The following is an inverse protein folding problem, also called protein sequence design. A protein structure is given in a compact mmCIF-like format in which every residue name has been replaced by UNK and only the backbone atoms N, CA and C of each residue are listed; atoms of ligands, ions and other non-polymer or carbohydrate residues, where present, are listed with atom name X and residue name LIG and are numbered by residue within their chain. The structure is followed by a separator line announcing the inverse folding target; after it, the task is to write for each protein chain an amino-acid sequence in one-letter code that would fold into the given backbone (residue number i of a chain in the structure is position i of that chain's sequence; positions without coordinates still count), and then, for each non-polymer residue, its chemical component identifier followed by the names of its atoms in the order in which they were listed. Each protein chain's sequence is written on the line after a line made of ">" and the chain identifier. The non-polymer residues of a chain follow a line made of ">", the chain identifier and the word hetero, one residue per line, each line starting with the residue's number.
data_IF_397834617314
#
_entry.id   IF_397834617314
#
_cell.length_a   1.000
_cell.length_b   1.000
_cell.length_c   1.000
_cell.angle_alpha   90.00
_cell.angle_beta   90.00
_cell.angle_gamma   90.00
#
_symmetry.space_group_name_H-M   'P 1'
#
loop_
_entity.id
_entity.type
_entity.pdbx_description
1 polymer ?
#
# COMPACT_ATOMS: atom_id res chain seq x y z
N UNK A 1 52.57 8.17 88.27
CA UNK A 1 53.27 7.03 87.80
C UNK A 1 52.12 6.39 86.99
N UNK A 2 52.04 6.16 85.80
CA UNK A 2 52.90 6.35 84.42
C UNK A 2 51.40 6.98 83.14
N UNK A 3 52.68 7.86 82.48
CA UNK A 3 51.77 8.24 80.92
C UNK A 3 53.05 7.91 80.20
N UNK A 4 52.63 7.90 78.87
CA UNK A 4 51.57 8.14 77.94
C UNK A 4 51.57 7.03 76.76
N UNK A 5 50.66 6.51 75.59
CA UNK A 5 50.77 5.97 74.45
C UNK A 5 49.97 6.99 73.52
N UNK A 6 50.26 7.48 72.45
CA UNK A 6 49.70 8.28 71.89
C UNK A 6 49.15 7.57 70.45
N UNK A 7 47.98 7.84 69.43
CA UNK A 7 48.17 7.63 68.14
C UNK A 7 46.89 8.64 67.62
N UNK A 8 47.33 8.98 66.19
CA UNK A 8 46.48 10.40 66.13
C UNK A 8 45.85 9.43 64.60
N UNK A 9 45.04 9.55 64.68
CA UNK A 9 44.14 9.82 62.79
C UNK A 9 42.91 10.85 62.93
N UNK A 10 43.05 12.14 61.64
CA UNK A 10 42.30 12.89 61.03
C UNK A 10 41.57 13.05 60.69
N UNK A 11 40.76 14.29 60.95
CA UNK A 11 39.26 14.77 60.10
C UNK A 11 38.60 13.95 59.05
N UNK A 12 37.55 13.99 58.96
CA UNK A 12 36.91 14.41 57.57
C UNK A 12 35.27 14.88 58.05
N UNK A 13 35.27 16.01 58.74
CA UNK A 13 33.42 16.19 58.44
C UNK A 13 33.19 16.61 57.13
N UNK A 14 32.38 15.34 56.46
CA UNK A 14 32.18 15.42 55.01
C UNK A 14 30.74 16.25 55.00
N UNK A 15 30.92 17.39 54.31
CA UNK A 15 29.56 18.04 53.57
C UNK A 15 28.25 17.21 53.52
N UNK A 16 27.08 17.14 54.32
CA UNK A 16 25.72 16.83 53.92
C UNK A 16 25.52 18.34 52.68
N UNK A 17 25.32 17.74 51.47
CA UNK A 17 25.41 18.33 50.29
C UNK A 17 23.72 17.93 50.56
N UNK A 18 22.76 18.68 50.59
CA UNK A 18 21.12 18.94 50.43
C UNK A 18 21.21 18.51 48.66
N UNK A 19 20.98 17.43 48.25
CA UNK A 19 20.34 17.36 46.85
C UNK A 19 19.35 18.49 46.85
N UNK A 20 18.72 19.45 46.77
CA UNK A 20 17.95 20.22 45.66
C UNK A 20 16.78 19.12 44.93
N UNK A 21 15.77 18.89 45.19
CA UNK A 21 14.77 18.31 43.83
C UNK A 21 14.79 19.61 43.05
N UNK A 22 15.93 19.39 42.19
CA UNK A 22 15.34 20.55 41.14
C UNK A 22 14.05 19.49 40.18
N UNK A 23 12.84 19.79 40.27
CA UNK A 23 12.16 19.74 39.38
C UNK A 23 12.32 20.49 37.82
N UNK A 24 12.78 19.93 37.41
CA UNK A 24 12.80 19.66 35.59
C UNK A 24 11.69 20.45 35.39
N UNK A 25 11.14 21.04 35.51
CA UNK A 25 10.23 21.73 34.98
C UNK A 25 10.21 21.14 33.26
N UNK A 26 9.63 20.50 32.81
CA UNK A 26 9.83 20.68 30.84
C UNK A 26 10.30 21.53 30.53
N UNK A 27 11.63 21.40 29.64
CA UNK A 27 12.08 22.81 29.42
C UNK A 27 11.67 23.26 27.90
N UNK A 28 11.00 24.45 28.50
CA UNK A 28 10.60 25.29 26.88
C UNK A 28 11.13 24.33 26.07
N UNK A 29 10.06 24.54 25.06
CA UNK A 29 10.36 23.83 23.35
C UNK A 29 10.78 24.71 22.77
N UNK A 30 12.40 23.96 22.11
CA UNK A 30 12.88 24.69 20.76
C UNK A 30 12.08 25.47 20.20
N UNK A 31 12.40 26.23 19.44
CA UNK A 31 11.63 26.99 17.76
C UNK A 31 11.47 25.58 16.94
N UNK A 32 12.26 24.68 17.06
CA UNK A 32 12.00 23.77 15.77
C UNK A 32 10.97 22.74 16.23
N UNK A 33 11.23 22.57 17.78
CA UNK A 33 10.21 21.39 18.15
C UNK A 33 8.94 22.07 18.10
N UNK A 34 8.85 23.42 19.01
CA UNK A 34 7.09 24.26 18.75
C UNK A 34 6.75 24.32 17.40
N UNK A 35 7.88 24.53 16.09
CA UNK A 35 7.16 24.79 14.59
C UNK A 35 6.91 23.52 14.24
N UNK A 36 7.22 22.27 14.56
CA UNK A 36 7.10 20.79 14.23
C UNK A 36 5.57 20.46 15.12
N UNK A 37 5.73 20.35 16.14
CA UNK A 37 3.95 20.46 16.78
C UNK A 37 2.82 21.66 16.46
N UNK A 38 3.04 22.54 16.27
CA UNK A 38 2.70 23.68 15.57
C UNK A 38 2.01 22.95 14.09
N UNK A 39 2.83 22.21 13.12
CA UNK A 39 2.41 21.86 12.06
C UNK A 39 1.70 20.80 12.05
N UNK A 40 1.94 19.84 13.01
CA UNK A 40 1.30 18.60 13.28
C UNK A 40 0.09 18.93 13.68
N UNK A 41 -0.32 19.97 14.39
CA UNK A 41 -1.99 20.32 15.00
C UNK A 41 -2.74 20.63 14.24
N UNK A 42 -1.73 21.55 13.04
CA UNK A 42 -2.75 22.22 11.79
C UNK A 42 -3.10 21.07 10.94
N UNK A 43 -1.76 20.63 10.67
CA UNK A 43 -2.67 19.05 9.09
C UNK A 43 -3.89 18.40 10.07
N UNK A 44 -3.47 17.97 11.34
CA UNK A 44 -4.96 17.42 12.37
C UNK A 44 -5.94 17.56 12.08
N UNK A 45 -6.35 19.18 12.34
CA UNK A 45 -7.23 20.40 12.45
C UNK A 45 -7.71 20.42 10.92
N UNK A 46 -6.71 20.19 9.76
CA UNK A 46 -6.76 20.65 8.33
C UNK A 46 -7.53 19.03 7.97
N UNK A 47 -7.50 17.91 8.55
CA UNK A 47 -7.92 16.62 8.51
C UNK A 47 -9.04 16.09 8.28
N UNK A 48 -9.45 16.87 10.11
CA UNK A 48 -10.76 17.25 10.72
C UNK A 48 -11.99 17.63 9.59
N UNK A 49 -11.82 18.88 9.27
CA UNK A 49 -12.06 19.36 8.25
C UNK A 49 -12.51 19.10 7.11
N UNK A 50 -11.36 18.82 6.34
CA UNK A 50 -11.93 17.71 4.75
C UNK A 50 -12.91 16.43 5.50
N UNK A 51 -12.90 15.69 6.45
CA UNK A 51 -13.42 14.76 6.70
C UNK A 51 -14.86 14.99 7.16
N UNK A 52 -15.27 16.16 7.82
CA UNK A 52 -16.09 16.79 8.17
C UNK A 52 -16.75 17.21 7.03
N UNK A 53 -16.48 17.68 6.00
CA UNK A 53 -17.10 18.66 4.77
C UNK A 53 -17.19 17.37 3.88
N UNK A 54 -16.47 16.48 3.71
CA UNK A 54 -16.94 15.07 2.90
C UNK A 54 -18.09 14.47 3.04
N UNK A 55 -17.64 14.18 4.88
CA UNK A 55 -18.94 13.59 5.18
C UNK A 55 -20.50 14.27 5.03
N UNK A 56 -20.44 15.73 5.22
CA UNK A 56 -21.97 17.06 5.08
C UNK A 56 -22.15 16.55 3.72
N UNK A 57 -20.95 16.52 2.85
CA UNK A 57 -21.82 16.72 1.30
C UNK A 57 -22.22 15.20 1.35
N UNK A 58 -21.90 13.95 1.41
CA UNK A 58 -22.47 12.60 1.09
C UNK A 58 -23.48 12.76 1.95
N UNK A 59 -23.78 13.23 2.93
CA UNK A 59 -25.31 13.06 4.33
C UNK A 59 -26.37 14.06 3.45
N UNK A 60 -26.15 14.93 2.78
CA UNK A 60 -26.66 15.95 2.48
C UNK A 60 -27.21 15.60 0.96
N UNK A 61 -26.44 14.48 0.20
CA UNK A 61 -26.75 13.88 -1.07
C UNK A 61 -26.67 14.93 -1.98
N UNK A 62 -25.56 15.92 -1.50
CA UNK A 62 -24.83 17.11 -2.57
C UNK A 62 -23.98 16.33 -3.23
N UNK A 63 -23.89 16.75 -4.56
CA UNK A 63 -22.97 16.22 -5.67
C UNK A 63 -21.01 16.17 -5.31
N UNK A 64 -20.63 15.21 -5.32
CA UNK A 64 -19.22 14.82 -4.91
C UNK A 64 -18.57 15.56 -6.57
N UNK A 65 -17.45 15.92 -5.74
CA UNK A 65 -16.67 17.05 -6.72
C UNK A 65 -15.85 15.86 -7.48
N UNK A 66 -15.27 16.03 -8.78
CA UNK A 66 -14.65 14.53 -9.71
C UNK A 66 -13.82 13.81 -9.33
N UNK A 67 -12.71 14.19 -8.45
CA UNK A 67 -11.80 13.46 -7.90
C UNK A 67 -12.40 13.10 -6.04
N UNK A 68 -13.38 12.29 -5.68
CA UNK A 68 -13.65 12.64 -4.26
C UNK A 68 -13.39 12.63 -2.88
N UNK A 69 -12.55 11.42 -3.58
CA UNK A 69 -11.16 11.25 -2.37
C UNK A 69 -9.93 11.79 -2.08
N UNK A 70 -9.87 12.68 -3.40
CA UNK A 70 -8.46 13.36 -3.30
C UNK A 70 -7.90 14.31 -2.27
N UNK A 71 -8.73 15.32 -1.93
CA UNK A 71 -8.61 16.16 -0.79
C UNK A 71 -8.62 15.51 0.28
N UNK A 72 -8.98 14.10 0.97
CA UNK A 72 -9.24 13.32 2.01
C UNK A 72 -7.39 12.32 1.79
N UNK A 73 -7.34 12.08 1.17
CA UNK A 73 -5.83 11.14 0.59
C UNK A 73 -4.73 12.40 0.83
N UNK A 74 -4.93 13.86 0.54
CA UNK A 74 -3.63 14.58 0.40
C UNK A 74 -3.37 15.38 1.81
N UNK A 75 -4.97 15.29 2.83
CA UNK A 75 -4.86 15.61 4.02
C UNK A 75 -4.35 14.90 4.92
N UNK A 76 -4.70 13.33 4.63
CA UNK A 76 -4.24 11.80 5.56
C UNK A 76 -2.69 11.69 5.49
N UNK A 77 -2.34 11.89 4.24
CA UNK A 77 -0.97 11.89 3.74
C UNK A 77 0.09 13.09 4.63
N UNK A 78 -0.85 14.61 4.45
CA UNK A 78 0.02 15.62 5.30
C UNK A 78 0.05 15.19 6.67
N UNK A 79 -1.13 14.84 7.40
CA UNK A 79 -0.72 14.40 8.68
C UNK A 79 0.05 13.88 8.90
N UNK A 80 0.28 12.06 8.24
CA UNK A 80 0.71 11.26 8.83
C UNK A 80 2.41 12.26 8.41
N UNK A 81 2.89 12.64 7.41
CA UNK A 81 4.02 13.50 7.02
C UNK A 81 4.77 14.33 8.39
N UNK A 82 3.15 15.26 9.08
CA UNK A 82 3.86 16.30 9.62
C UNK A 82 3.98 15.61 11.06
N UNK A 83 3.25 14.56 11.17
CA UNK A 83 3.89 13.69 12.78
C UNK A 83 4.68 13.35 12.70
N UNK A 84 5.59 12.43 11.34
CA UNK A 84 6.76 12.32 11.17
C UNK A 84 8.37 13.50 11.31
N UNK A 85 7.43 14.27 11.38
CA UNK A 85 8.44 15.69 11.47
C UNK A 85 8.43 16.04 12.36
N UNK A 86 7.04 15.71 13.34
CA UNK A 86 7.37 16.31 14.76
C UNK A 86 8.31 15.31 15.85
N UNK A 87 8.14 13.85 15.34
CA UNK A 87 9.00 12.86 15.77
C UNK A 87 10.28 12.95 15.90
N UNK A 88 10.69 13.69 14.62
CA UNK A 88 12.17 13.74 14.35
C UNK A 88 12.53 14.43 14.92
N UNK A 89 11.53 15.86 14.86
CA UNK A 89 11.96 17.01 15.88
C UNK A 89 12.28 16.63 17.81
N UNK A 90 10.93 16.13 18.25
CA UNK A 90 11.00 15.87 19.80
C UNK A 90 10.46 14.50 18.98
N UNK A 91 11.66 13.51 19.63
CA UNK A 91 11.43 11.54 20.25
C UNK A 91 10.26 10.94 21.21
N UNK A 92 10.38 12.18 22.16
CA UNK A 92 9.17 11.23 23.20
C UNK A 92 8.09 11.97 22.71
N UNK A 93 7.48 12.59 21.36
CA UNK A 93 5.82 12.17 21.10
C UNK A 93 6.28 11.18 20.04
N UNK A 94 7.21 10.45 20.19
CA UNK A 94 6.48 8.99 19.33
C UNK A 94 5.80 8.36 19.76
N UNK A 95 4.58 7.78 18.96
CA UNK A 95 3.48 7.49 19.63
C UNK A 95 3.36 6.15 20.55
N UNK A 96 2.03 5.30 20.24
CA UNK A 96 1.65 4.06 20.54
C UNK A 96 1.90 2.72 19.37
N UNK A 97 2.14 1.90 19.29
CA UNK A 97 1.64 0.81 18.40
C UNK A 97 -0.03 0.95 18.07
N UNK A 98 -0.31 0.73 17.19
CA UNK A 98 -1.81 1.14 16.73
C UNK A 98 -2.35 -0.12 15.68
N UNK A 99 -3.60 -0.28 15.22
CA UNK A 99 -3.98 -1.27 14.47
C UNK A 99 -4.07 -1.61 13.38
N UNK A 100 -3.20 -0.61 12.68
CA UNK A 100 -3.37 -0.40 11.21
C UNK A 100 -1.51 -0.73 11.24
N UNK A 101 -0.74 -1.20 11.93
CA UNK A 101 0.68 -1.41 11.88
C UNK A 101 1.58 -0.35 11.36
N UNK A 102 1.40 0.80 11.49
CA UNK A 102 1.88 1.93 10.66
C UNK A 102 3.40 2.38 11.87
N UNK A 103 4.51 2.35 11.76
CA UNK A 103 5.76 2.50 12.57
C UNK A 103 5.01 3.59 13.71
N UNK A 104 5.22 3.64 15.19
CA UNK A 104 4.74 4.51 15.72
C UNK A 104 5.28 6.08 15.82
N UNK A 105 6.58 6.18 14.90
CA UNK A 105 7.11 7.47 14.72
C UNK A 105 6.24 8.18 13.63
N UNK A 106 5.72 7.76 12.86
CA UNK A 106 4.54 8.16 11.88
C UNK A 106 3.34 8.07 12.04
N UNK A 107 3.12 7.68 13.23
CA UNK A 107 1.44 7.55 13.57
C UNK A 107 1.57 7.47 14.80
N UNK A 108 0.35 8.14 15.65
CA UNK A 108 -0.09 8.14 16.80
C UNK A 108 -1.72 7.26 17.35
N UNK A 109 -1.66 6.38 17.96
CA UNK A 109 -2.86 5.63 17.99
C UNK A 109 -4.12 7.00 18.16
N UNK A 110 -3.89 7.69 19.08
CA UNK A 110 -4.41 8.51 19.20
C UNK A 110 -5.41 9.57 18.13
N UNK A 111 -4.68 9.21 16.58
CA UNK A 111 -5.40 9.45 15.53
C UNK A 111 -5.85 8.39 14.57
N UNK A 112 -6.19 7.32 14.93
CA UNK A 112 -7.06 5.95 14.64
C UNK A 112 -8.49 6.48 14.01
N UNK A 113 -9.23 7.10 14.89
CA UNK A 113 -10.59 7.75 14.54
C UNK A 113 -10.44 8.12 13.54
N UNK A 114 -9.75 9.10 12.73
CA UNK A 114 -9.77 10.18 12.02
C UNK A 114 -9.71 8.91 10.81
N UNK A 115 -8.89 8.07 10.69
CA UNK A 115 -8.40 7.14 9.81
C UNK A 115 -9.44 6.24 9.44
N UNK A 116 -10.05 5.76 10.73
CA UNK A 116 -11.83 4.89 10.32
C UNK A 116 -12.39 5.68 9.65
N UNK A 117 -12.80 7.39 10.08
CA UNK A 117 -13.93 7.74 9.23
C UNK A 117 -12.94 7.90 7.57
N UNK A 118 -12.05 8.34 8.06
CA UNK A 118 -11.16 8.49 6.25
C UNK A 118 -12.08 7.21 5.83
N UNK A 119 -11.58 5.96 5.75
CA UNK A 119 -12.01 4.94 5.60
C UNK A 119 -13.51 4.38 4.92
N UNK A 120 -14.24 5.02 6.43
CA UNK A 120 -15.48 4.76 5.93
C UNK A 120 -16.17 5.86 4.76
N UNK A 121 -16.02 6.39 4.51
CA UNK A 121 -15.65 7.63 3.49
C UNK A 121 -15.85 7.26 2.30
N UNK A 122 -14.14 6.58 2.07
CA UNK A 122 -13.82 6.04 1.22
C UNK A 122 -14.57 4.71 0.64
N UNK A 123 -14.59 3.97 1.59
CA UNK A 123 -16.12 2.76 1.63
C UNK A 123 -17.62 3.10 0.89
N UNK A 124 -17.63 4.21 1.11
CA UNK A 124 -18.87 5.09 0.23
C UNK A 124 -18.83 5.50 -1.46
N UNK A 125 -17.49 5.91 -1.03
CA UNK A 125 -17.10 7.06 -2.40
C UNK A 125 -16.26 5.90 -3.40
N UNK A 126 -16.18 4.91 -3.02
CA UNK A 126 -15.30 3.39 -4.11
C UNK A 126 -16.33 2.23 -4.08
N UNK A 127 -17.76 2.77 -3.58
CA UNK A 127 -18.74 1.78 -3.88
C UNK A 127 -18.83 1.82 -4.99
N UNK A 128 -18.92 -0.03 -5.71
CA UNK A 128 -19.75 -0.19 -6.75
C UNK A 128 -20.95 0.20 -7.68
N UNK A 129 -21.31 0.58 -9.02
CA UNK A 129 -22.22 0.83 -9.15
C UNK A 129 -23.22 -0.46 -9.06
N UNK A 130 -24.85 0.04 -8.66
CA UNK A 130 -25.25 -1.13 -8.56
C UNK A 130 -26.08 -1.96 -9.53
N UNK A 131 -25.59 -2.16 -10.36
CA UNK A 131 -25.43 -2.90 -11.68
C UNK A 131 -24.16 -3.94 -11.95
N UNK A 132 -23.11 -3.88 -11.07
CA UNK A 132 -22.22 -4.40 -11.00
C UNK A 132 -22.11 -5.99 -10.68
N UNK A 133 -21.70 -6.78 -11.42
CA UNK A 133 -21.42 -7.94 -11.27
C UNK A 133 -20.31 -8.35 -10.18
N UNK A 134 -20.93 -9.07 -9.44
CA UNK A 134 -19.86 -9.74 -8.27
C UNK A 134 -19.77 -11.14 -8.54
N UNK A 135 -18.44 -11.75 -8.18
CA UNK A 135 -18.09 -13.20 -8.30
C UNK A 135 -18.64 -13.58 -6.98
N UNK A 136 -18.82 -15.04 -6.78
CA UNK A 136 -18.79 -15.29 -5.37
C UNK A 136 -17.63 -16.35 -5.20
N UNK A 137 -16.51 -16.32 -5.58
CA UNK A 137 -15.65 -17.11 -5.87
C UNK A 137 -14.52 -15.61 -6.31
N UNK A 138 -14.10 -14.61 -5.75
CA UNK A 138 -13.27 -13.39 -6.63
C UNK A 138 -11.81 -14.12 -6.57
N UNK A 139 -11.47 -13.95 -5.34
CA UNK A 139 -9.64 -14.83 -5.36
C UNK A 139 -9.60 -15.54 -5.89
N UNK A 140 -10.75 -17.11 -6.00
CA UNK A 140 -10.20 -17.96 -6.90
C UNK A 140 -9.99 -17.54 -8.01
N UNK A 141 -10.65 -16.58 -8.43
CA UNK A 141 -11.14 -16.07 -9.90
C UNK A 141 -9.85 -15.42 -10.41
N UNK A 142 -9.60 -14.43 -9.21
CA UNK A 142 -8.03 -13.89 -9.54
C UNK A 142 -6.92 -15.07 -10.00
N UNK A 143 -6.98 -15.68 -9.46
CA UNK A 143 -5.92 -16.65 -9.02
C UNK A 143 -5.61 -18.20 -10.23
N UNK A 144 -6.82 -18.30 -10.35
CA UNK A 144 -7.23 -19.85 -11.66
C UNK A 144 -6.52 -18.72 -13.00
N UNK A 145 -7.19 -17.45 -13.60
CA UNK A 145 -7.20 -16.40 -14.23
C UNK A 145 -5.61 -16.67 -14.38
N UNK A 146 -5.18 -15.60 -13.67
CA UNK A 146 -3.70 -15.47 -13.85
C UNK A 146 -3.01 -16.52 -13.56
N UNK A 147 -3.38 -18.24 -13.41
CA UNK A 147 -2.26 -19.32 -13.79
C UNK A 147 -2.61 -19.79 -15.23
N UNK A 148 -4.00 -19.72 -15.49
CA UNK A 148 -3.71 -19.94 -16.65
C UNK A 148 -3.74 -19.09 -17.73
N UNK A 149 -3.61 -18.15 -17.89
CA UNK A 149 -2.47 -16.83 -18.33
C UNK A 149 -1.12 -17.04 -18.63
N UNK A 150 -0.61 -17.68 -17.56
CA UNK A 150 0.69 -17.72 -17.11
C UNK A 150 1.01 -19.06 -17.98
N UNK A 151 0.54 -20.43 -17.58
CA UNK A 151 0.60 -21.69 -18.33
C UNK A 151 0.05 -20.92 -20.15
N UNK A 152 -0.71 -20.35 -20.58
CA UNK A 152 -0.41 -20.29 -21.73
C UNK A 152 0.17 -19.16 -22.49
N UNK A 153 1.16 -18.76 -22.06
CA UNK A 153 2.61 -18.00 -22.38
C UNK A 153 4.04 -18.73 -21.52
N UNK A 154 3.65 -20.23 -21.58
CA UNK A 154 4.30 -21.25 -21.42
C UNK A 154 5.04 -21.16 -20.05
N UNK A 155 4.54 -20.93 -19.32
CA UNK A 155 4.99 -21.07 -17.76
C UNK A 155 4.69 -22.90 -17.92
N UNK A 156 5.52 -23.82 -16.63
CA UNK A 156 5.03 -24.60 -15.66
C UNK A 156 4.24 -23.96 -14.67
N UNK A 157 3.59 -25.47 -13.81
CA UNK A 157 2.62 -25.22 -12.72
C UNK A 157 2.88 -24.56 -11.74
N UNK A 158 4.30 -24.61 -11.32
CA UNK A 158 4.93 -24.15 -10.04
C UNK A 158 5.32 -22.24 -10.38
N UNK A 159 5.53 -22.08 -11.84
CA UNK A 159 5.62 -20.53 -12.06
C UNK A 159 4.58 -20.03 -12.30
N UNK A 160 3.37 -20.66 -12.76
CA UNK A 160 1.78 -20.07 -12.82
C UNK A 160 1.42 -20.20 -11.40
N UNK A 161 1.98 -20.80 -10.06
CA UNK A 161 1.43 -21.20 -8.94
C UNK A 161 1.95 -19.25 -8.45
N UNK A 162 3.14 -18.80 -8.91
CA UNK A 162 3.68 -17.80 -8.43
C UNK A 162 3.07 -16.32 -9.19
N UNK A 163 2.36 -16.49 -10.46
CA UNK A 163 1.45 -15.83 -10.47
C UNK A 163 0.49 -15.68 -10.41
N UNK A 164 -0.33 -16.76 -9.74
CA UNK A 164 -1.56 -16.79 -9.32
C UNK A 164 -1.37 -16.19 -8.10
N UNK A 165 -0.50 -16.16 -7.38
CA UNK A 165 -0.22 -15.55 -5.95
C UNK A 165 -0.01 -13.92 -5.90
N UNK A 166 1.10 -13.50 -7.12
CA UNK A 166 1.68 -12.69 -7.23
C UNK A 166 0.05 -11.75 -7.61
N UNK A 167 -0.89 -11.97 -8.48
CA UNK A 167 -2.02 -11.40 -9.17
C UNK A 167 -2.98 -10.94 -7.90
N UNK A 168 -2.97 -11.90 -6.96
CA UNK A 168 -3.84 -11.93 -5.85
C UNK A 168 -3.29 -10.86 -5.30
N UNK A 169 -2.08 -10.83 -4.91
CA UNK A 169 -1.72 -9.47 -3.86
C UNK A 169 -1.69 -8.25 -5.10
N UNK A 170 -1.83 -8.24 -5.80
CA UNK A 170 -1.96 -7.01 -6.97
C UNK A 170 -3.50 -6.45 -6.35
N UNK A 171 -4.26 -7.57 -6.52
CA UNK A 171 -5.80 -7.36 -6.31
C UNK A 171 -6.47 -6.82 -4.48
N UNK A 172 -5.20 -7.10 -3.76
CA UNK A 172 -5.31 -6.64 -2.54
C UNK A 172 -4.55 -4.98 -2.10
N UNK A 173 -3.43 -4.99 -3.53
CA UNK A 173 -2.69 -3.54 -3.53
C UNK A 173 -3.34 -2.49 -3.92
N UNK A 174 -4.71 -2.97 -4.41
CA UNK A 174 -5.63 -1.60 -5.54
C UNK A 174 -6.76 -1.96 -4.94
N UNK A 175 -7.45 -2.59 -4.71
CA UNK A 175 -8.74 -2.58 -3.75
C UNK A 175 -8.94 -3.41 -2.77
N UNK A 176 -7.67 -3.34 -1.80
CA UNK A 176 -8.18 -4.36 -0.61
C UNK A 176 -8.89 -5.31 -0.34
N UNK A 177 -8.72 -5.79 -1.83
CA UNK A 177 -9.83 -7.40 -2.20
C UNK A 177 -11.35 -7.11 -2.24
N UNK A 178 -11.70 -6.14 -2.82
CA UNK A 178 -13.17 -5.67 -3.16
C UNK A 178 -13.38 -5.97 -4.48
N UNK A 179 -14.51 -6.16 -4.81
CA UNK A 179 -14.63 -6.44 -6.17
C UNK A 179 -15.49 -5.24 -6.55
N UNK A 180 -15.11 -5.22 -8.19
CA UNK A 180 -15.63 -4.09 -8.59
C UNK A 180 -15.59 -2.27 -8.03
N UNK A 181 -14.93 -1.83 -7.25
CA UNK A 181 -14.64 -0.94 -6.33
C UNK A 181 -14.55 0.37 -7.43
N UNK A 182 -14.75 1.59 -7.13
CA UNK A 182 -14.22 2.62 -7.69
C UNK A 182 -12.88 3.28 -7.15
N UNK A 183 -12.33 4.41 -7.69
CA UNK A 183 -11.40 4.62 -7.68
C UNK A 183 -11.57 6.29 -7.07
N UNK A 184 -11.86 5.97 -5.82
CA UNK A 184 -12.13 7.91 -5.38
C UNK A 184 -11.42 8.80 -5.70
N UNK A 185 -10.03 8.77 -6.35
CA UNK A 185 -9.03 9.53 -6.76
C UNK A 185 -9.12 9.18 -7.93
N UNK A 186 -10.01 8.64 -9.08
CA UNK A 186 -9.55 8.33 -10.00
C UNK A 186 -10.77 7.92 -11.04
N UNK A 187 -11.45 9.05 -11.60
CA UNK A 187 -12.29 8.62 -12.87
C UNK A 187 -12.22 7.50 -13.95
N UNK A 188 -10.89 7.62 -14.13
CA UNK A 188 -10.48 6.28 -15.09
C UNK A 188 -10.46 5.19 -14.92
N UNK A 189 -9.89 4.93 -13.54
CA UNK A 189 -9.50 3.59 -13.03
C UNK A 189 -10.64 3.19 -12.01
N UNK A 190 -11.50 1.76 -12.48
CA UNK A 190 -12.22 1.13 -12.10
C UNK A 190 -12.61 0.18 -11.61
N UNK A 191 -13.17 -0.97 -11.45
CA UNK A 191 -13.39 -2.20 -11.23
C UNK A 191 -12.00 -2.93 -10.54
N UNK A 192 -12.60 -4.36 -10.17
CA UNK A 192 -11.55 -5.05 -9.87
C UNK A 192 -10.10 -5.50 -9.81
N UNK A 193 -9.38 -4.96 -10.38
CA UNK A 193 -8.29 -4.42 -10.27
C UNK A 193 -7.91 -2.65 -10.85
N UNK A 194 -8.49 -2.02 -10.63
CA UNK A 194 -8.76 -0.62 -10.45
C UNK A 194 -8.09 -0.25 -12.26
N UNK A 195 -8.87 -0.49 -13.58
CA UNK A 195 -8.05 -0.44 -14.76
C UNK A 195 -9.19 0.24 -15.25
N UNK A 196 -8.39 1.17 -16.62
CA UNK A 196 -8.59 1.94 -17.06
C UNK A 196 -9.20 1.26 -18.63
N UNK A 197 -10.09 2.49 -19.09
CA UNK A 197 -10.17 1.74 -20.50
C UNK A 197 -10.09 1.08 -21.40
N UNK A 198 -8.65 2.00 -21.72
CA UNK A 198 -7.66 2.00 -22.51
C UNK A 198 -6.87 0.46 -22.20
N UNK A 199 -6.64 0.49 -21.27
CA UNK A 199 -6.06 -0.97 -20.37
C UNK A 199 -6.99 -2.14 -20.09
N UNK A 200 -8.29 -1.88 -19.97
CA UNK A 200 -9.32 -3.06 -20.36
C UNK A 200 -9.44 -3.28 -21.60
N UNK A 201 -10.03 -2.35 -22.85
CA UNK A 201 -9.54 -2.96 -24.04
C UNK A 201 -8.64 -3.79 -24.70
N UNK A 202 -7.11 -3.23 -24.23
CA UNK A 202 -5.77 -3.69 -24.69
C UNK A 202 -6.61 -5.10 -24.06
N UNK A 203 -6.46 -5.16 -22.62
CA UNK A 203 -6.55 -6.49 -22.34
C UNK A 203 -7.45 -7.50 -22.68
N UNK A 204 -8.77 -7.13 -23.12
CA UNK A 204 -9.86 -7.99 -23.67
C UNK A 204 -9.14 -8.83 -25.02
N UNK A 205 -8.45 -7.64 -25.82
CA UNK A 205 -8.22 -8.41 -27.17
C UNK A 205 -6.64 -9.63 -27.14
N UNK A 206 -5.75 -8.93 -26.14
CA UNK A 206 -4.96 -9.42 -25.66
C UNK A 206 -5.38 -11.02 -25.26
N UNK A 207 -6.36 -11.10 -24.46
CA UNK A 207 -7.21 -12.24 -24.05
C UNK A 207 -7.69 -13.55 -25.04
N UNK A 208 -8.04 -12.88 -26.45
CA UNK A 208 -9.14 -13.20 -27.04
C UNK A 208 -7.67 -13.53 -27.92
N UNK A 209 -6.76 -13.74 -28.15
CA UNK A 209 -5.53 -13.83 -29.11
C UNK A 209 -4.96 -15.39 -28.47
N UNK A 210 -4.82 -15.71 -26.76
CA UNK A 210 -4.84 -16.87 -26.02
C UNK A 210 -6.29 -17.47 -25.38
N UNK A 211 -6.86 -17.38 -25.41
CA UNK A 211 -8.19 -17.77 -25.40
C UNK A 211 -8.58 -19.54 -25.67
N UNK A 212 -8.03 -20.24 -26.57
CA UNK A 212 -8.56 -21.10 -27.61
C UNK A 212 -6.86 -22.14 -26.72
N UNK A 213 -6.65 -21.12 -26.75
CA UNK A 213 -5.01 -22.13 -26.14
C UNK A 213 -5.46 -22.89 -24.85
N UNK A 214 -5.68 -21.76 -24.02
CA UNK A 214 -6.43 -21.85 -22.56
C UNK A 214 -7.49 -22.66 -22.76
N UNK A 215 -8.60 -22.80 -23.37
CA UNK A 215 -9.64 -23.85 -23.73
C UNK A 215 -9.35 -25.33 -23.91
N UNK A 216 -7.98 -25.24 -24.44
CA UNK A 216 -7.46 -26.50 -24.98
C UNK A 216 -7.25 -27.46 -23.71
N UNK A 217 -6.68 -26.73 -22.37
CA UNK A 217 -5.96 -27.27 -21.66
C UNK A 217 -6.92 -27.00 -20.29
N UNK A 218 -7.76 -26.47 -20.19
CA UNK A 218 -8.67 -25.90 -19.56
C UNK A 218 -9.95 -25.93 -19.81
N UNK A 219 -11.01 -25.90 -20.56
CA UNK A 219 -12.03 -26.51 -21.24
C UNK A 219 -13.34 -25.87 -20.05
N UNK A 220 -12.95 -25.96 -19.06
CA UNK A 220 -13.70 -25.57 -18.02
C UNK A 220 -13.79 -23.82 -17.25
N UNK A 221 -12.85 -23.38 -17.50
CA UNK A 221 -12.54 -22.20 -17.29
C UNK A 221 -12.67 -21.04 -18.44
N UNK A 222 -12.67 -21.43 -19.68
CA UNK A 222 -13.48 -21.20 -21.35
C UNK A 222 -14.95 -21.65 -20.97
N UNK A 223 -15.51 -22.37 -20.65
CA UNK A 223 -17.06 -22.33 -20.79
C UNK A 223 -17.15 -21.56 -19.55
N UNK A 224 -16.53 -21.02 -18.32
CA UNK A 224 -16.69 -19.78 -17.58
C UNK A 224 -16.77 -18.61 -18.00
N UNK A 225 -15.49 -18.26 -18.73
CA UNK A 225 -15.10 -16.94 -19.61
C UNK A 225 -16.46 -17.06 -20.46
N UNK A 226 -17.39 -17.76 -20.92
CA UNK A 226 -18.22 -17.89 -22.12
C UNK A 226 -18.92 -16.99 -21.75
N UNK A 227 -19.33 -18.05 -20.40
CA UNK A 227 -21.03 -17.36 -19.18
C UNK A 227 -20.45 -16.11 -18.93
N UNK A 228 -19.02 -15.62 -17.94
CA UNK A 228 -19.26 -14.17 -17.60
C UNK A 228 -19.30 -13.44 -18.85
N UNK A 229 -19.13 -14.19 -20.41
CA UNK A 229 -18.64 -12.42 -20.95
C UNK A 229 -20.61 -12.38 -21.53
N UNK A 230 -20.90 -13.70 -21.31
CA UNK A 230 -22.67 -13.29 -21.62
C UNK A 230 -23.11 -12.23 -20.91
N UNK A 231 -22.77 -12.85 -19.28
CA UNK A 231 -23.44 -12.28 -17.93
C UNK A 231 -22.86 -10.63 -18.16
N UNK A 232 -21.96 -10.30 -18.25
CA UNK A 232 -21.59 -8.61 -18.98
C UNK A 232 -22.39 -7.89 -19.51
N UNK A 233 -22.81 -8.66 -20.90
CA UNK A 233 -23.57 -8.52 -22.03
C UNK A 233 -23.10 -6.81 -22.49
N UNK A 234 -23.76 -6.28 -22.58
CA UNK A 234 -23.66 -4.77 -22.59
C UNK A 234 -23.39 -3.39 -21.28
N UNK A 235 -22.74 -4.24 -20.47
CA UNK A 235 -22.08 -3.91 -19.09
C UNK A 235 -20.72 -3.21 -19.39
N UNK A 236 -20.37 -2.22 -18.48
CA UNK A 236 -18.65 -2.06 -18.77
C UNK A 236 -17.89 -2.80 -18.27
N UNK A 237 -17.34 -3.94 -19.29
CA UNK A 237 -16.50 -5.05 -18.91
C UNK A 237 -15.78 -4.83 -17.39
N UNK A 238 -15.40 -3.65 -16.74
CA UNK A 238 -14.61 -3.80 -15.53
C UNK A 238 -15.48 -3.55 -14.56
N UNK A 239 -16.81 -3.62 -14.72
CA UNK A 239 -18.35 -3.81 -13.72
C UNK A 239 -18.56 -5.38 -13.50
N UNK A 240 -17.69 -6.12 -13.93
CA UNK A 240 -18.07 -7.85 -14.13
C UNK A 240 -16.75 -8.20 -13.15
N UNK A 241 -17.13 -8.53 -12.58
CA UNK A 241 -15.26 -8.99 -11.68
C UNK A 241 -14.68 -10.12 -12.39
N UNK A 242 -14.84 -10.72 -13.26
CA UNK A 242 -13.95 -12.19 -13.65
C UNK A 242 -13.47 -11.11 -15.21
N UNK A 243 -14.27 -10.83 -16.01
CA UNK A 243 -14.20 -9.58 -17.31
C UNK A 243 -12.68 -8.53 -16.72
N UNK A 244 -13.11 -7.91 -15.36
CA UNK A 244 -12.14 -6.84 -15.21
C UNK A 244 -10.79 -7.14 -14.85
N UNK A 245 -10.81 -8.71 -13.89
CA UNK A 245 -10.03 -8.95 -13.59
C UNK A 245 -8.80 -9.81 -14.49
N UNK A 246 -9.50 -10.98 -15.62
CA UNK A 246 -8.81 -11.14 -16.48
C UNK A 246 -8.33 -9.79 -17.35
N UNK A 247 -8.72 -9.05 -17.89
CA UNK A 247 -8.78 -7.92 -18.78
C UNK A 247 -7.68 -7.20 -18.24
N UNK A 248 -7.81 -6.67 -16.99
CA UNK A 248 -6.81 -6.31 -16.26
C UNK A 248 -5.41 -6.83 -16.45
N UNK A 249 -5.19 -7.91 -15.74
CA UNK A 249 -3.98 -9.00 -16.05
C UNK A 249 -3.53 -9.07 -17.36
N UNK A 250 -4.27 -9.50 -18.30
CA UNK A 250 -3.86 -9.69 -19.91
C UNK A 250 -3.38 -7.91 -19.89
N UNK A 251 -3.92 -6.94 -19.54
CA UNK A 251 -3.50 -5.32 -20.14
C UNK A 251 -2.18 -4.90 -19.52
N UNK A 252 -2.16 -5.33 -18.32
CA UNK A 252 -1.24 -4.94 -17.61
C UNK A 252 -0.01 -5.64 -17.04
N UNK A 253 -0.40 -6.95 -16.92
CA UNK A 253 0.90 -7.71 -16.34
C UNK A 253 0.97 -9.42 -17.00
N UNK A 254 0.44 -9.77 -17.99
CA UNK A 254 0.41 -11.30 -18.75
C UNK A 254 1.66 -11.20 -19.26
N UNK A 255 2.58 -9.66 -19.85
CA UNK A 255 3.95 -9.76 -20.84
C UNK A 255 4.91 -10.06 -19.47
N UNK A 256 4.94 -9.83 -18.36
CA UNK A 256 5.72 -10.12 -17.18
C UNK A 256 5.84 -11.59 -16.92
N UNK A 257 4.98 -12.38 -16.79
CA UNK A 257 4.24 -13.83 -16.84
C UNK A 257 5.68 -14.68 -17.30
N UNK A 258 5.85 -14.60 -18.70
CA UNK A 258 7.34 -14.95 -18.57
C UNK A 258 8.62 -14.87 -17.66
N UNK A 259 8.96 -14.08 -17.09
CA UNK A 259 9.90 -13.20 -16.50
C UNK A 259 9.78 -14.00 -15.14
N UNK A 260 8.67 -14.53 -14.92
CA UNK A 260 8.45 -14.61 -12.78
C UNK A 260 9.38 -15.73 -12.89
N UNK A 261 10.19 -16.63 -13.19
CA UNK A 261 10.88 -17.83 -12.87
C UNK A 261 12.24 -16.49 -12.18
N UNK A 262 12.79 -16.18 -13.51
CA UNK A 262 14.10 -14.59 -12.73
C UNK A 262 13.46 -13.97 -12.01
N UNK A 263 12.57 -13.42 -12.22
CA UNK A 263 11.90 -12.17 -10.95
C UNK A 263 11.93 -13.32 -8.98
N UNK A 264 11.53 -14.33 -8.82
CA UNK A 264 11.36 -15.36 -7.59
C UNK A 264 12.78 -15.85 -7.62
N UNK A 265 13.73 -15.26 -8.56
CA UNK A 265 15.23 -16.35 -7.52
C UNK A 265 15.86 -15.00 -7.70
N UNK A 266 15.18 -13.62 -8.17
CA UNK A 266 16.02 -12.16 -7.83
C UNK A 266 15.52 -11.68 -6.69
N UNK A 267 14.30 -12.21 -6.37
CA UNK A 267 13.37 -11.57 -5.36
C UNK A 267 12.08 -13.06 -4.71
N UNK A 268 13.08 -13.40 -3.41
CA UNK A 268 12.94 -14.76 -2.70
C UNK A 268 11.80 -14.48 -1.98
N UNK A 269 11.30 -13.41 -1.41
CA UNK A 269 10.51 -13.22 -0.30
C UNK A 269 9.17 -12.83 -1.45
N UNK A 270 8.34 -13.49 -1.11
CA UNK A 270 6.76 -13.39 -1.98
C UNK A 270 6.31 -12.18 -1.63
N UNK A 271 6.55 -11.05 -0.84
CA UNK A 271 6.05 -10.41 -0.54
C UNK A 271 6.73 -9.16 -1.81
N UNK A 272 8.02 -8.69 -1.38
CA UNK A 272 8.62 -8.29 -2.34
C UNK A 272 8.11 -8.14 -3.90
N UNK A 273 7.93 -9.63 -4.41
CA UNK A 273 7.30 -10.01 -5.68
C UNK A 273 5.91 -9.14 -6.09
N UNK A 274 5.33 -9.44 -4.75
CA UNK A 274 4.13 -8.52 -4.93
C UNK A 274 4.10 -7.05 -4.85
N UNK A 275 4.97 -6.53 -4.27
CA UNK A 275 5.53 -5.42 -4.07
C UNK A 275 6.06 -4.64 -5.73
N UNK A 276 6.73 -5.90 -6.13
CA UNK A 276 7.29 -5.23 -7.56
C UNK A 276 6.31 -5.47 -8.82
N UNK A 277 5.44 -5.79 -8.52
CA UNK A 277 4.14 -6.17 -9.47
C UNK A 277 3.60 -5.02 -9.27
N UNK A 278 3.12 -4.16 -8.12
CA UNK A 278 2.75 -3.02 -7.55
C UNK A 278 3.43 -2.07 -8.26
N UNK A 279 4.41 -1.87 -8.03
CA UNK A 279 5.67 -0.94 -8.99
C UNK A 279 5.27 -0.61 -10.27
N UNK A 280 5.16 -2.10 -11.30
CA UNK A 280 4.83 -1.96 -12.57
C UNK A 280 3.42 -0.75 -12.84
N UNK A 281 2.90 -0.73 -11.92
CA UNK A 281 1.34 -0.03 -11.92
C UNK A 281 1.83 1.74 -11.74
N UNK A 282 2.64 1.75 -10.70
CA UNK A 282 3.09 3.16 -10.16
C UNK A 282 4.19 3.62 -11.17
N UNK A 283 5.23 2.92 -11.43
CA UNK A 283 6.41 3.08 -12.26
C UNK A 283 6.47 2.65 -13.52
N UNK A 284 5.87 2.03 -14.37
CA UNK A 284 5.70 0.97 -15.46
C UNK A 284 6.97 0.85 -16.31
N UNK A 285 7.57 2.04 -16.42
CA UNK A 285 9.10 1.84 -17.43
C UNK A 285 9.98 1.78 -16.49
N UNK A 286 10.47 2.86 -15.86
CA UNK A 286 11.29 2.72 -14.62
C UNK A 286 11.29 0.91 -14.33
N UNK A 287 10.08 0.13 -13.90
CA UNK A 287 10.14 -0.72 -13.16
C UNK A 287 10.72 -1.95 -14.57
N UNK A 288 10.41 -1.97 -15.58
CA UNK A 288 10.87 -2.88 -16.74
C UNK A 288 11.80 -2.48 -16.90
N UNK A 289 12.79 -1.16 -17.25
CA UNK A 289 13.91 -1.32 -17.62
C UNK A 289 14.91 -1.49 -16.04
N UNK A 290 14.44 -2.14 -14.91
CA UNK A 290 15.10 -2.11 -13.56
C UNK A 290 15.34 -3.63 -13.89
N UNK A 291 14.20 -4.60 -14.64
CA UNK A 291 14.02 -5.83 -14.90
C UNK A 291 15.30 -6.25 -15.83
N UNK A 292 15.67 -5.29 -17.54
CA UNK A 292 16.04 -6.08 -18.39
C UNK A 292 17.95 -5.57 -17.74
N UNK A 293 17.83 -4.67 -16.26
CA UNK A 293 19.65 -4.52 -16.30
C UNK A 293 19.93 -5.53 -15.72
N UNK A 294 19.08 -6.42 -15.27
CA UNK A 294 20.03 -8.08 -14.60
C UNK A 294 20.76 -7.56 -13.30
N UNK A 295 20.18 -6.34 -12.56
CA UNK A 295 20.79 -5.56 -11.11
C UNK A 295 19.75 -4.68 -10.55
N UNK A 296 18.49 -5.47 -10.61
CA UNK A 296 17.19 -5.24 -10.20
C UNK A 296 17.21 -4.71 -8.95
N UNK A 297 17.83 -4.85 -7.60
CA UNK A 297 17.76 -4.54 -6.41
C UNK A 297 18.55 -3.02 -6.51
N UNK A 298 19.60 -3.12 -7.53
CA UNK A 298 20.18 -2.10 -6.79
C UNK A 298 20.58 -0.67 -7.90
N UNK A 299 19.29 -1.02 -8.87
CA UNK A 299 19.24 -0.47 -10.03
C UNK A 299 18.08 1.32 -9.29
N UNK A 300 19.28 2.08 -9.90
CA UNK A 300 18.52 3.48 -8.98
C UNK A 300 17.93 4.38 -10.25
N UNK A 301 16.83 4.65 -9.63
CA UNK A 301 16.19 5.60 -9.84
C UNK A 301 16.44 7.18 -9.59
N UNK A 302 16.73 8.32 -10.66
CA UNK A 302 16.59 9.65 -9.92
C UNK A 302 15.76 10.84 -10.90
N UNK A 303 15.02 9.82 -11.72
CA UNK A 303 14.07 11.11 -12.62
C UNK A 303 13.38 11.70 -11.93
N UNK A 304 13.21 12.92 -10.67
CA UNK A 304 12.12 13.67 -10.53
C UNK A 304 10.87 13.76 -10.51
N UNK A 305 10.18 13.46 -12.01
CA UNK A 305 9.36 12.71 -12.12
C UNK A 305 9.04 11.63 -11.77
N UNK A 306 9.47 10.31 -11.86
CA UNK A 306 9.16 9.19 -11.22
C UNK A 306 9.66 9.54 -9.20
N UNK A 307 10.57 9.83 -9.10
CA UNK A 307 10.58 10.31 -7.46
C UNK A 307 9.33 10.76 -7.02
N UNK A 308 8.53 11.78 -7.89
CA UNK A 308 7.26 12.49 -7.72
C UNK A 308 6.29 11.71 -7.33
N UNK A 309 6.17 10.26 -8.73
CA UNK A 309 4.87 9.34 -8.38
C UNK A 309 5.52 8.19 -6.98
N UNK A 310 6.35 7.59 -6.77
CA UNK A 310 6.65 7.26 -5.74
C UNK A 310 6.02 8.07 -4.39
N UNK A 311 6.51 8.86 -4.33
CA UNK A 311 5.98 9.89 -3.07
C UNK A 311 4.25 9.81 -3.09
N UNK A 312 3.44 10.41 -4.29
CA UNK A 312 2.16 10.66 -4.52
C UNK A 312 1.78 9.24 -4.14
N UNK A 313 2.20 7.76 -4.00
CA UNK A 313 1.81 6.60 -3.66
C UNK A 313 2.15 6.64 -2.23
N UNK A 314 2.94 7.39 -1.45
CA UNK A 314 3.27 7.05 -0.12
C UNK A 314 4.57 6.41 -0.09
N UNK A 315 5.51 6.42 -0.95
CA UNK A 315 6.65 5.77 -0.99
C UNK A 315 7.72 6.52 -0.94
N UNK A 316 8.41 7.20 0.24
CA UNK A 316 9.42 8.26 0.56
C UNK A 316 8.79 9.76 0.23
N UNK A 317 7.61 9.74 1.39
CA UNK A 317 6.75 10.36 1.34
C UNK A 317 6.36 11.16 2.73
N UNK A 318 7.04 10.63 3.62
CA UNK A 318 6.60 10.69 5.23
C UNK A 318 8.09 11.72 6.20
N UNK A 319 8.33 12.39 6.70
CA UNK A 319 9.21 12.71 7.10
C UNK A 319 10.04 13.86 6.19
N UNK A 320 11.10 14.93 6.73
CA UNK A 320 11.63 15.64 5.64
C UNK A 320 12.94 15.44 5.05
N UNK A 321 13.41 14.23 5.67
CA UNK A 321 14.18 13.10 4.67
C UNK A 321 14.21 12.33 3.79
N UNK A 322 12.44 11.61 4.11
CA UNK A 322 12.32 10.96 2.96
C UNK A 322 11.79 11.79 1.51
N UNK A 323 11.70 13.11 2.27
CA UNK A 323 11.23 13.99 0.69
C UNK A 323 12.11 14.73 0.57
N UNK A 324 13.28 14.80 0.97
CA UNK A 324 14.60 15.23 0.59
C UNK A 324 15.50 14.34 -0.35
N UNK A 325 15.00 13.39 -0.71
CA UNK A 325 15.82 11.81 -1.47
C UNK A 325 16.06 12.45 -3.06
N UNK A 326 16.52 12.37 -3.65
CA UNK A 326 16.67 12.69 -4.82
C UNK A 326 16.82 11.56 -5.92
N UNK A 327 17.26 10.59 -4.91
CA UNK A 327 17.04 8.80 -5.98
C UNK A 327 16.86 8.29 -4.80
N UNK A 328 16.85 7.07 -5.04
CA UNK A 328 16.60 5.67 -4.29
C UNK A 328 16.70 4.10 -5.43
N UNK A 329 17.11 3.30 -4.79
CA UNK A 329 17.56 1.84 -5.59
C UNK A 329 15.97 1.19 -5.15
N UNK A 330 16.07 0.19 -5.92
CA UNK A 330 14.26 -0.95 -6.33
C UNK A 330 14.55 -1.36 -4.83
N UNK A 331 15.43 -1.87 -4.10
CA UNK A 331 15.53 -2.34 -2.70
C UNK A 331 14.64 -1.24 -1.58
N UNK A 332 15.89 -0.51 -1.59
CA UNK A 332 14.92 1.25 -1.03
C UNK A 332 13.48 1.51 -1.24
N UNK A 333 13.17 1.47 -2.77
CA UNK A 333 11.76 1.60 -2.86
C UNK A 333 10.87 0.42 -2.50
N UNK A 334 11.30 -0.59 -2.27
CA UNK A 334 10.58 -1.82 -1.67
C UNK A 334 10.42 -1.90 -0.23
N UNK A 335 11.16 -1.39 0.74
CA UNK A 335 11.56 -1.12 1.96
C UNK A 335 10.50 -0.17 2.04
N UNK A 336 10.44 0.84 1.31
CA UNK A 336 9.53 1.86 1.78
C UNK A 336 7.99 1.94 1.33
N UNK A 337 7.71 0.69 0.49
CA UNK A 337 6.12 0.05 0.35
C UNK A 337 5.50 -0.48 1.56
N UNK A 338 6.06 -0.19 2.94
CA UNK A 338 5.85 -0.92 4.08
C UNK A 338 4.40 -0.65 4.30
N UNK A 339 3.65 0.53 4.17
CA UNK A 339 1.66 0.46 4.06
C UNK A 339 1.52 -0.36 3.21
N UNK A 340 1.91 -1.33 2.42
CA UNK A 340 1.58 -2.58 1.53
C UNK A 340 1.66 -3.60 1.94
N UNK A 341 2.53 -3.78 3.28
CA UNK A 341 2.89 -4.84 3.97
C UNK A 341 1.76 -5.85 4.69
N UNK A 342 0.90 -5.45 5.10
CA UNK A 342 -0.49 -6.02 5.95
C UNK A 342 -1.43 -6.20 4.57
N UNK A 343 -1.75 -5.32 4.13
CA UNK A 343 -2.74 -6.45 2.63
C UNK A 343 -1.87 -7.52 1.76
N UNK A 344 -0.86 -7.52 1.66
CA UNK A 344 -0.09 -8.28 0.85
C UNK A 344 -0.01 -9.72 1.61
N UNK A 345 0.58 -9.44 2.81
CA UNK A 345 0.50 -10.76 4.20
C UNK A 345 -1.15 -11.19 4.03
N UNK A 346 -1.87 -10.89 4.08
CA UNK A 346 -3.87 -11.17 3.91
C UNK A 346 -3.68 -11.83 2.78
N UNK A 347 -3.63 -11.25 1.40
CA UNK A 347 -3.24 -11.46 0.11
C UNK A 347 -2.82 -13.13 -0.04
N UNK A 348 -1.34 -13.17 0.47
CA UNK A 348 -0.69 -14.59 0.58
C UNK A 348 -1.31 -15.64 1.62
N UNK A 349 -1.90 -15.62 2.72
CA UNK A 349 -3.02 -16.21 3.73
C UNK A 349 -4.13 -16.37 2.70
N UNK A 350 -4.75 -15.50 2.07
CA UNK A 350 -6.07 -15.89 1.26
C UNK A 350 -5.78 -16.88 -0.30
N UNK A 351 -4.74 -16.40 -0.67
CA UNK A 351 -3.96 -17.64 -1.68
C UNK A 351 -3.70 -19.40 -0.93
N UNK A 352 -3.19 -18.79 0.54
CA UNK A 352 -3.22 -20.16 0.51
C UNK A 352 -4.28 -21.12 1.46
N UNK A 353 -5.14 -20.41 1.55
CA UNK A 353 -6.75 -20.81 1.78
C UNK A 353 -7.30 -21.28 0.54
N UNK A 354 -7.27 -20.59 -0.62
CA UNK A 354 -7.75 -20.48 -2.26
C UNK A 354 -6.92 -22.07 -2.63
N UNK A 355 -5.96 -21.99 -2.54
CA UNK A 355 -4.85 -23.43 -2.95
C UNK A 355 -5.04 -24.52 -2.46
N UNK A 356 -5.98 -24.80 -0.29
CA UNK A 356 -6.13 -25.35 0.28
C UNK A 356 -7.70 -26.02 0.11
N UNK A 357 -8.31 -25.46 -1.01
CA UNK A 357 -9.47 -25.87 -1.37
C UNK A 357 -10.94 -25.49 -0.86
N UNK A 358 -9.98 -24.09 0.20
CA UNK A 358 -11.43 -23.26 0.97
C UNK A 358 -11.98 -22.80 -0.04
N UNK A 359 -13.21 -21.83 0.26
CA UNK A 359 -13.53 -20.58 -0.46
C UNK A 359 -12.70 -19.69 1.00
N UNK A 360 -11.80 -19.05 0.39
CA UNK A 360 -11.05 -17.88 0.70
C UNK A 360 -12.16 -16.73 0.67
#
# INVERSE_FOLDING_TARGET
>A
MVNPAASLVSAAIGSLRFISPAMAQPGALTKKQSDALNTYNNAVSSFEEVLRQRRAQINSGQPLPNLPGQALYLARINMISAYKDLTDALPSRIGRPNKFGIPPAYFDADSEPLVDEYRKLFDLMEAPPANAQKSDTPFKDVVDLAMAIARAKGLDATNAQAAGRISLGLFFAETNGNQNVGNARSNTYKGSLQTGPSEDKNGRRKWAAIKQAIAAFDPALGARDDKEEARAGNLDHRYNHWTAVRDALMGAHAELFPQIPAIVKTLPDPIDQMKFFELIQIIPSPTRSALKSGDLVNYRISEPRIMGYLRNNSIFAFGQADRARTSATFREIMDAMWLFNAKLERALATFDEVKSGKKG
#
